data_IF_675929462462
#
_entry.id   IF_675929462462
#
_cell.length_a   1.000
_cell.length_b   1.000
_cell.length_c   1.000
_cell.angle_alpha   90.00
_cell.angle_beta   90.00
_cell.angle_gamma   90.00
#
_symmetry.space_group_name_H-M   'P 1'
#
loop_
_entity.id
_entity.type
_entity.pdbx_description
1 polymer ?
#
# COMPACT_ATOMS: atom_id res chain seq x y z
N UNK A 1 2.13 46.61 -34.79
CA UNK A 1 2.22 46.26 -33.74
C UNK A 1 2.90 45.27 -33.58
N UNK A 2 4.11 45.11 -32.99
CA UNK A 2 4.87 43.08 -33.10
C UNK A 2 4.10 42.94 -31.82
N UNK A 3 3.71 41.69 -31.41
CA UNK A 3 3.30 41.25 -30.16
C UNK A 3 4.27 40.94 -29.27
N UNK A 4 4.32 41.70 -27.74
CA UNK A 4 5.26 41.39 -26.79
C UNK A 4 5.91 40.45 -26.52
N UNK A 5 7.33 39.74 -26.37
CA UNK A 5 7.73 38.35 -26.24
C UNK A 5 6.78 37.90 -24.97
N UNK A 6 6.05 38.77 -23.89
CA UNK A 6 5.01 38.51 -22.96
C UNK A 6 3.88 37.75 -23.34
N UNK A 7 3.20 38.59 -25.02
CA UNK A 7 1.62 38.41 -25.42
C UNK A 7 2.10 37.03 -26.09
N UNK A 8 3.71 37.16 -26.85
CA UNK A 8 3.92 35.35 -27.62
C UNK A 8 4.12 34.30 -26.52
N UNK A 9 4.36 34.61 -25.21
CA UNK A 9 4.72 33.34 -24.39
C UNK A 9 3.58 33.14 -23.53
N UNK A 10 2.10 34.03 -23.52
CA UNK A 10 0.94 33.69 -22.85
C UNK A 10 0.57 33.42 -23.83
N UNK A 11 0.30 33.76 -25.27
CA UNK A 11 -0.51 32.77 -26.10
C UNK A 11 -0.28 31.37 -26.40
N UNK A 12 1.21 31.02 -26.09
CA UNK A 12 2.00 29.98 -26.03
C UNK A 12 1.36 28.81 -25.17
N UNK A 13 1.49 29.42 -24.04
CA UNK A 13 1.24 28.71 -22.79
C UNK A 13 -0.16 28.84 -23.22
N UNK A 14 -0.99 29.15 -23.29
CA UNK A 14 -2.89 29.02 -23.64
C UNK A 14 -2.98 27.58 -24.62
N UNK A 15 -1.78 27.66 -25.77
CA UNK A 15 -2.40 26.95 -26.09
C UNK A 15 -1.78 25.44 -26.07
N UNK A 16 -0.82 25.35 -25.53
CA UNK A 16 -0.47 24.28 -24.90
C UNK A 16 -1.45 23.75 -23.95
N UNK A 17 -1.59 24.29 -23.27
CA UNK A 17 -2.78 23.79 -22.17
C UNK A 17 -4.06 23.29 -22.59
N UNK A 18 -4.78 23.89 -24.03
CA UNK A 18 -5.48 23.63 -24.61
C UNK A 18 -5.32 21.97 -25.50
N UNK A 19 -4.17 22.12 -26.70
CA UNK A 19 -3.44 21.05 -26.84
C UNK A 19 -3.47 19.58 -26.14
N UNK A 20 -3.10 20.08 -24.74
CA UNK A 20 -2.73 18.99 -23.78
C UNK A 20 -4.40 18.42 -22.91
N UNK A 21 -5.19 19.03 -23.24
CA UNK A 21 -6.80 18.73 -22.68
C UNK A 21 -6.94 17.48 -24.19
N UNK A 22 -6.61 18.52 -25.08
CA UNK A 22 -7.42 17.71 -26.56
C UNK A 22 -6.63 16.12 -26.26
N UNK A 23 -5.66 16.23 -26.32
CA UNK A 23 -4.28 14.68 -26.52
C UNK A 23 -4.79 13.84 -25.54
N UNK A 24 -5.01 14.26 -24.01
CA UNK A 24 -5.34 13.57 -23.14
C UNK A 24 -6.79 12.83 -23.08
N UNK A 25 -7.68 13.06 -24.18
CA UNK A 25 -9.07 12.60 -24.35
C UNK A 25 -8.69 12.09 -25.60
N UNK A 26 -7.63 12.09 -26.77
CA UNK A 26 -7.27 11.58 -28.21
C UNK A 26 -6.22 11.03 -28.42
N UNK A 27 -5.23 10.68 -27.35
CA UNK A 27 -4.06 10.37 -27.12
C UNK A 27 -3.03 11.35 -28.12
N UNK A 28 -1.70 10.29 -28.35
CA UNK A 28 -0.44 11.23 -29.00
C UNK A 28 -0.04 10.17 -30.33
N UNK A 29 -1.00 8.82 -30.19
CA UNK A 29 -0.23 8.32 -31.40
C UNK A 29 -0.68 8.50 -33.05
N UNK A 30 -2.12 9.02 -32.80
CA UNK A 30 -2.67 9.36 -34.28
C UNK A 30 -2.32 10.94 -34.32
N UNK A 31 -2.16 11.90 -33.56
CA UNK A 31 -2.02 12.92 -33.28
C UNK A 31 -1.62 13.89 -34.50
N UNK A 32 -2.08 14.78 -35.33
CA UNK A 32 -1.65 15.72 -36.80
C UNK A 32 -1.87 17.44 -36.10
N UNK A 33 -0.98 17.75 -36.77
CA UNK A 33 -1.10 19.40 -36.72
C UNK A 33 -2.44 20.05 -37.24
N UNK A 34 -3.40 19.65 -38.11
CA UNK A 34 -4.97 20.22 -38.67
C UNK A 34 -5.67 20.18 -37.66
N UNK A 35 -6.11 18.69 -37.47
CA UNK A 35 -7.54 18.28 -36.28
C UNK A 35 -7.12 19.03 -35.05
N UNK A 36 -5.64 19.11 -34.72
CA UNK A 36 -5.45 19.64 -33.36
C UNK A 36 -5.52 20.45 -33.02
N UNK A 37 -5.24 21.84 -34.25
CA UNK A 37 -4.86 23.16 -34.42
C UNK A 37 -6.91 23.41 -34.66
N UNK A 38 -7.90 22.63 -35.38
CA UNK A 38 -8.62 23.09 -35.47
C UNK A 38 -9.66 23.23 -33.99
N UNK A 39 -9.40 21.59 -33.38
CA UNK A 39 -9.84 21.77 -32.15
C UNK A 39 -9.19 22.55 -31.02
N UNK A 40 -8.54 23.60 -31.14
CA UNK A 40 -8.28 24.51 -29.91
C UNK A 40 -8.09 25.91 -30.96
N UNK A 41 -8.93 25.94 -31.55
CA UNK A 41 -9.34 27.53 -32.01
C UNK A 41 -8.08 28.00 -32.69
N UNK A 42 -7.13 27.36 -33.43
CA UNK A 42 -5.56 27.89 -34.01
C UNK A 42 -5.35 27.42 -35.31
N UNK A 43 -4.37 27.81 -35.73
CA UNK A 43 -4.19 27.06 -37.49
C UNK A 43 -2.38 25.98 -37.19
N UNK A 44 -2.41 25.43 -37.99
CA UNK A 44 -1.04 24.81 -37.80
C UNK A 44 0.37 25.36 -38.14
N UNK A 45 -0.15 26.40 -38.99
CA UNK A 45 1.17 27.64 -39.04
C UNK A 45 1.33 28.47 -37.44
N UNK A 46 0.43 28.70 -36.85
CA UNK A 46 0.38 29.32 -35.55
C UNK A 46 1.14 28.76 -34.51
N UNK A 47 0.81 27.03 -34.89
CA UNK A 47 1.22 26.36 -33.58
C UNK A 47 2.57 26.05 -34.22
N UNK A 48 3.24 26.15 -35.31
CA UNK A 48 4.52 25.74 -36.00
C UNK A 48 5.58 27.02 -35.39
N UNK A 49 5.13 28.38 -35.74
CA UNK A 49 5.53 29.07 -35.05
C UNK A 49 6.18 29.45 -33.75
N UNK A 50 5.45 29.16 -32.88
CA UNK A 50 5.42 29.26 -31.62
C UNK A 50 5.96 28.09 -30.52
N UNK A 51 6.02 27.10 -31.31
CA UNK A 51 6.19 25.58 -30.90
C UNK A 51 7.73 25.41 -31.71
N UNK A 52 8.13 25.78 -32.77
CA UNK A 52 9.01 25.56 -33.90
C UNK A 52 8.91 24.31 -34.96
N UNK A 53 8.49 23.39 -34.35
CA UNK A 53 8.04 22.18 -35.01
C UNK A 53 6.67 21.27 -34.22
N UNK A 54 5.93 20.19 -35.60
CA UNK A 54 5.33 19.29 -34.66
C UNK A 54 6.49 18.48 -33.43
N UNK A 55 7.59 17.76 -33.95
CA UNK A 55 8.14 17.21 -32.72
C UNK A 55 8.39 18.21 -31.50
N UNK A 56 8.70 19.46 -31.22
CA UNK A 56 8.81 20.20 -29.90
C UNK A 56 7.11 20.38 -29.59
N UNK A 57 6.60 20.42 -30.34
CA UNK A 57 4.83 20.64 -29.57
C UNK A 57 4.75 19.11 -28.61
N UNK A 58 5.47 17.88 -29.57
CA UNK A 58 4.98 16.54 -28.73
C UNK A 58 5.86 16.74 -27.34
N UNK A 59 7.10 17.10 -27.50
CA UNK A 59 8.26 17.41 -26.76
C UNK A 59 7.40 18.71 -25.15
N UNK A 60 6.83 19.70 -25.60
CA UNK A 60 5.99 20.50 -24.77
C UNK A 60 5.27 19.70 -24.29
N UNK A 61 4.02 18.93 -24.84
CA UNK A 61 3.39 18.38 -24.43
C UNK A 61 3.43 17.25 -23.33
N UNK A 62 4.50 15.97 -23.65
CA UNK A 62 5.11 15.65 -22.62
C UNK A 62 5.65 15.83 -21.67
N UNK A 63 6.40 17.04 -21.94
CA UNK A 63 6.42 18.13 -20.91
C UNK A 63 5.79 18.42 -19.33
N UNK A 64 4.95 19.12 -20.09
CA UNK A 64 3.56 19.27 -19.36
C UNK A 64 2.60 17.99 -18.60
N UNK A 65 2.66 16.87 -19.35
CA UNK A 65 2.30 15.69 -18.64
C UNK A 65 2.86 15.15 -17.56
N UNK A 66 4.58 15.34 -17.61
CA UNK A 66 5.14 15.25 -16.39
C UNK A 66 4.93 15.89 -15.66
N UNK A 67 4.64 17.27 -16.30
CA UNK A 67 4.48 18.18 -14.90
C UNK A 67 3.30 17.97 -13.62
N UNK A 68 2.22 17.04 -14.22
CA UNK A 68 0.93 17.02 -13.85
C UNK A 68 1.36 15.89 -12.80
N UNK A 69 2.71 14.97 -13.40
CA UNK A 69 3.06 14.03 -12.29
C UNK A 69 3.95 14.51 -11.68
N UNK A 70 4.38 15.29 -11.35
CA UNK A 70 5.64 15.97 -10.75
C UNK A 70 4.54 16.67 -9.53
N UNK A 71 3.52 17.58 -9.91
CA UNK A 71 2.59 18.06 -8.90
C UNK A 71 2.05 17.18 -7.66
N UNK A 72 2.40 15.29 -8.46
CA UNK A 72 1.78 14.74 -6.69
C UNK A 72 3.52 14.59 -6.45
N UNK A 73 4.51 14.26 -6.84
CA UNK A 73 5.92 14.45 -6.46
C UNK A 73 6.50 15.63 -5.53
N UNK A 74 6.22 16.58 -5.32
CA UNK A 74 6.05 17.89 -4.79
C UNK A 74 4.81 17.58 -3.39
N UNK A 75 4.00 17.07 -3.61
CA UNK A 75 2.72 16.97 -2.77
C UNK A 75 3.32 15.48 -1.84
N UNK A 76 4.52 14.52 -2.26
CA UNK A 76 5.22 13.64 -1.68
C UNK A 76 6.26 13.82 -0.92
N UNK A 77 7.09 15.31 -1.94
CA UNK A 77 7.91 15.45 -1.10
C UNK A 77 7.71 16.73 0.30
N UNK A 78 6.68 17.38 0.21
CA UNK A 78 6.16 17.91 0.99
C UNK A 78 5.76 16.78 2.54
N UNK A 79 4.93 15.95 2.17
CA UNK A 79 4.64 15.23 3.61
C UNK A 79 6.17 14.41 3.76
N UNK A 80 6.59 15.14 5.26
CA UNK A 80 7.73 14.81 5.28
C UNK A 80 8.75 13.74 4.79
N UNK A 81 10.01 14.11 5.08
CA UNK A 81 10.91 12.95 4.94
C UNK A 81 11.59 11.83 5.68
N UNK A 82 10.73 12.21 6.81
CA UNK A 82 10.83 10.72 8.17
C UNK A 82 10.21 9.96 7.79
N UNK A 83 9.20 9.73 6.45
CA UNK A 83 8.54 8.51 6.24
C UNK A 83 9.00 7.22 5.64
N UNK A 84 9.78 7.04 5.08
CA UNK A 84 11.04 6.30 4.60
C UNK A 84 10.21 5.94 3.02
N UNK A 85 11.23 4.74 2.91
CA UNK A 85 11.21 4.44 1.41
C UNK A 85 9.57 3.55 0.97
N UNK A 86 9.16 3.06 2.15
CA UNK A 86 7.64 2.58 1.36
C UNK A 86 6.61 3.32 1.98
N UNK A 87 6.28 4.16 2.93
CA UNK A 87 5.63 5.33 2.44
C UNK A 87 5.26 5.79 1.52
N UNK A 88 6.55 6.69 1.18
CA UNK A 88 6.41 7.53 -0.44
C UNK A 88 6.21 6.17 -1.31
N UNK A 89 6.64 4.72 -1.79
CA UNK A 89 6.09 4.03 -2.52
C UNK A 89 3.85 3.57 -2.67
N UNK A 90 3.70 4.16 -1.35
CA UNK A 90 2.27 4.00 -1.05
C UNK A 90 1.58 5.49 -1.60
N UNK A 91 1.88 6.86 -1.42
CA UNK A 91 1.43 7.72 -1.86
C UNK A 91 1.79 7.57 -2.97
N UNK A 92 2.74 7.35 -3.87
CA UNK A 92 3.06 7.45 -5.33
C UNK A 92 1.70 6.49 -5.82
N UNK A 93 1.63 5.09 -5.16
CA UNK A 93 0.55 4.24 -5.56
C UNK A 93 -0.56 4.15 -5.79
N UNK A 94 -1.22 5.49 -4.54
CA UNK A 94 -2.44 5.92 -4.35
C UNK A 94 -2.49 6.89 -5.30
N UNK A 95 -1.60 7.45 -6.15
CA UNK A 95 -1.91 8.27 -7.08
C UNK A 95 -2.44 7.86 -8.37
N UNK A 96 -0.60 6.31 -8.51
CA UNK A 96 -1.37 5.92 -9.73
C UNK A 96 -2.67 4.94 -9.99
N UNK A 97 -2.94 4.87 -9.23
CA UNK A 97 -4.25 3.61 -9.07
C UNK A 97 -5.25 4.39 -9.09
N UNK A 98 -5.49 6.13 -8.59
CA UNK A 98 -6.92 6.93 -8.48
C UNK A 98 -7.13 6.95 -10.34
N UNK A 99 -8.47 6.39 -10.40
CA UNK A 99 -8.92 6.46 -11.98
C UNK A 99 -8.95 8.01 -12.57
N UNK A 100 -8.90 9.14 -11.70
CA UNK A 100 -8.82 10.18 -12.34
C UNK A 100 -7.26 10.69 -13.09
N UNK A 101 -6.29 9.83 -12.55
CA UNK A 101 -5.39 10.05 -13.38
C UNK A 101 -5.21 9.07 -14.54
N UNK A 102 -5.98 8.41 -15.02
CA UNK A 102 -5.78 7.41 -15.98
C UNK A 102 -5.72 7.91 -17.41
N UNK A 103 -6.06 8.95 -17.48
CA UNK A 103 -6.22 9.55 -18.71
C UNK A 103 -4.25 10.39 -19.42
N UNK A 104 -3.85 10.92 -18.22
CA UNK A 104 -2.64 11.21 -17.90
C UNK A 104 -1.48 9.97 -18.14
N UNK A 105 -1.74 9.33 -17.36
CA UNK A 105 -1.17 7.92 -16.82
C UNK A 105 -0.78 7.05 -18.57
N UNK A 106 -2.15 6.88 -19.29
CA UNK A 106 -1.86 6.33 -20.70
C UNK A 106 -1.40 7.23 -21.59
N UNK A 107 -1.49 8.19 -21.80
CA UNK A 107 -0.84 9.00 -22.56
C UNK A 107 0.62 8.98 -22.28
N UNK A 108 0.85 8.82 -20.64
CA UNK A 108 2.48 8.58 -20.58
C UNK A 108 2.76 7.41 -21.24
N UNK A 109 2.27 6.50 -20.60
CA UNK A 109 2.78 5.18 -20.83
C UNK A 109 3.12 4.52 -22.41
N UNK A 110 2.52 5.62 -23.47
CA UNK A 110 2.75 5.80 -25.00
C UNK A 110 3.79 6.28 -24.87
N UNK A 111 4.37 7.20 -24.07
CA UNK A 111 5.53 8.55 -24.79
C UNK A 111 6.43 7.75 -24.18
N UNK A 112 6.77 7.04 -22.90
CA UNK A 112 7.46 5.65 -22.66
C UNK A 112 7.55 5.04 -23.86
N UNK A 113 6.76 4.23 -23.95
CA UNK A 113 6.64 2.97 -25.23
C UNK A 113 7.76 3.55 -26.20
N UNK A 114 7.10 4.75 -26.62
CA UNK A 114 7.87 5.29 -28.33
C UNK A 114 9.53 5.46 -27.70
N UNK A 115 9.89 5.88 -26.37
CA UNK A 115 10.71 6.54 -26.34
C UNK A 115 11.89 5.66 -26.50
N UNK A 116 11.41 4.51 -25.72
CA UNK A 116 12.23 3.15 -26.02
C UNK A 116 13.10 2.66 -27.46
N UNK A 117 12.54 3.42 -28.78
CA UNK A 117 12.60 2.87 -29.53
C UNK A 117 13.85 3.88 -30.55
N UNK A 118 14.71 3.99 -31.34
CA UNK A 118 15.30 4.70 -31.84
C UNK A 118 15.64 6.21 -31.52
N UNK A 119 16.95 6.14 -30.63
CA UNK A 119 16.40 8.16 -29.68
C UNK A 119 16.78 8.90 -30.58
N UNK A 120 16.28 8.72 -31.84
CA UNK A 120 15.39 10.23 -32.50
C UNK A 120 14.30 10.80 -32.40
N UNK A 121 14.23 11.96 -32.30
CA UNK A 121 12.40 12.56 -32.53
C UNK A 121 11.83 12.92 -31.22
N UNK A 122 10.61 13.03 -30.98
CA UNK A 122 10.03 14.04 -30.19
C UNK A 122 9.99 13.18 -28.67
N UNK A 123 9.88 11.68 -29.12
CA UNK A 123 10.36 11.27 -27.96
C UNK A 123 11.61 10.68 -27.01
N UNK A 124 12.64 11.60 -27.94
CA UNK A 124 14.01 11.08 -27.07
C UNK A 124 14.56 11.38 -25.90
N UNK A 125 14.74 10.15 -25.44
CA UNK A 125 15.36 10.40 -23.86
C UNK A 125 14.16 10.31 -22.89
N UNK A 126 12.85 10.47 -23.02
CA UNK A 126 11.62 10.43 -22.40
C UNK A 126 11.95 9.94 -21.30
N UNK A 127 12.06 8.28 -21.38
CA UNK A 127 12.08 6.85 -20.85
C UNK A 127 13.20 7.53 -19.65
N UNK A 128 14.26 7.65 -20.30
CA UNK A 128 15.53 8.01 -19.52
C UNK A 128 15.20 9.07 -18.55
N UNK A 129 14.81 9.81 -18.94
CA UNK A 129 14.87 11.35 -17.77
C UNK A 129 13.69 10.92 -16.70
N UNK A 130 12.44 10.18 -17.33
CA UNK A 130 12.19 9.74 -15.96
C UNK A 130 12.49 9.12 -15.04
N UNK A 131 13.03 7.91 -15.70
CA UNK A 131 13.59 7.29 -14.26
C UNK A 131 14.61 7.85 -13.47
N UNK A 132 15.55 8.88 -14.00
CA UNK A 132 16.44 9.59 -13.41
C UNK A 132 15.82 10.42 -12.41
N UNK A 133 14.85 10.94 -12.56
CA UNK A 133 14.09 11.85 -11.70
C UNK A 133 13.23 11.00 -10.74
N UNK A 134 12.31 9.97 -11.01
CA UNK A 134 11.70 9.03 -9.81
C UNK A 134 13.23 8.45 -9.30
N UNK A 135 14.30 8.15 -9.43
CA UNK A 135 15.46 7.86 -8.37
C UNK A 135 16.02 8.81 -7.67
N UNK A 136 15.71 10.12 -8.04
CA UNK A 136 16.23 10.56 -7.11
C UNK A 136 14.95 11.25 -6.04
N UNK A 137 13.80 11.28 -6.88
CA UNK A 137 12.62 11.05 -5.19
C UNK A 137 12.80 10.38 -4.76
N UNK A 138 13.10 8.68 -4.72
CA UNK A 138 13.15 8.13 -3.90
C UNK A 138 13.81 7.58 -3.10
N UNK A 139 15.73 8.00 -3.24
CA UNK A 139 16.61 8.60 -2.83
C UNK A 139 16.13 9.97 -1.96
N UNK A 140 15.52 10.76 -1.93
CA UNK A 140 15.42 11.67 -1.05
C UNK A 140 14.63 10.86 0.08
N UNK A 141 13.71 10.27 -0.07
CA UNK A 141 13.05 9.48 0.99
C UNK A 141 14.22 8.43 1.55
N UNK A 142 15.54 7.95 1.27
CA UNK A 142 16.09 6.67 2.16
C UNK A 142 16.98 8.01 3.05
N UNK A 143 17.51 7.20 4.11
CA UNK A 143 18.25 7.48 4.99
C UNK A 143 19.93 8.02 4.01
N UNK A 144 20.62 9.18 4.46
CA UNK A 144 21.94 9.22 4.32
C UNK A 144 22.55 8.00 3.89
N UNK A 145 23.30 7.35 5.17
CA UNK A 145 23.79 5.71 5.22
C UNK A 145 23.08 4.62 3.92
N UNK A 146 21.80 4.79 4.00
CA UNK A 146 21.55 3.70 2.46
C UNK A 146 21.50 4.07 1.28
N UNK A 147 20.94 5.56 1.26
CA UNK A 147 21.00 6.27 -0.04
C UNK A 147 22.14 6.58 -0.88
N UNK A 148 23.05 6.47 -0.59
CA UNK A 148 24.83 6.30 -1.63
C UNK A 148 25.14 5.05 -1.32
N UNK A 149 24.28 3.78 -0.85
CA UNK A 149 25.18 3.03 -1.10
C UNK A 149 24.61 1.75 -2.57
N UNK A 150 25.12 0.93 -3.07
CA UNK A 150 24.26 -0.11 -3.77
C UNK A 150 23.10 -0.48 -3.46
N UNK A 151 23.21 -1.18 -2.40
CA UNK A 151 21.41 -1.41 -1.99
C UNK A 151 20.65 -0.37 -1.81
N UNK A 152 20.89 0.98 -1.34
CA UNK A 152 19.97 1.47 -1.42
C UNK A 152 19.32 1.78 -2.99
N UNK A 153 20.41 2.16 -3.51
CA UNK A 153 20.06 2.07 -5.05
C UNK A 153 18.99 0.81 -5.79
N UNK A 154 19.74 -0.23 -5.29
CA UNK A 154 19.04 -1.31 -5.43
C UNK A 154 17.20 -1.50 -5.34
N UNK A 155 16.80 -0.98 -4.10
CA UNK A 155 15.87 -0.38 -3.54
C UNK A 155 14.94 0.20 -4.21
N UNK A 156 15.47 1.23 -4.88
CA UNK A 156 14.70 2.16 -4.72
C UNK A 156 14.38 2.05 -6.30
N UNK A 157 15.26 1.38 -7.06
CA UNK A 157 15.06 0.94 -8.33
C UNK A 157 14.09 -0.26 -8.29
N UNK A 158 13.86 -1.46 -7.47
CA UNK A 158 13.31 -2.32 -7.75
C UNK A 158 11.74 -2.01 -7.13
N UNK A 159 11.16 -0.85 -5.89
CA UNK A 159 10.42 -0.13 -5.66
C UNK A 159 9.93 0.76 -7.26
N UNK A 160 10.64 1.22 -8.19
CA UNK A 160 10.01 2.02 -9.12
C UNK A 160 9.75 0.72 -10.41
N UNK A 161 10.56 -0.34 -10.13
CA UNK A 161 9.96 -1.18 -11.21
C UNK A 161 8.48 -1.76 -10.62
N UNK A 162 8.27 -2.14 -9.48
CA UNK A 162 7.25 -2.77 -8.98
C UNK A 162 6.11 -1.60 -9.33
N UNK A 163 6.15 -0.54 -9.33
CA UNK A 163 5.16 0.59 -9.26
C UNK A 163 5.01 0.84 -10.98
N UNK A 164 5.50 0.68 -11.33
CA UNK A 164 5.77 0.64 -12.97
C UNK A 164 5.04 -1.08 -13.62
N UNK A 165 5.41 -1.72 -13.49
CA UNK A 165 4.87 -2.67 -13.56
C UNK A 165 3.68 -2.93 -13.52
N UNK A 166 3.06 -2.52 -11.80
CA UNK A 166 1.59 -2.53 -11.48
C UNK A 166 0.90 -2.05 -12.32
N UNK A 167 1.61 -0.46 -12.48
CA UNK A 167 0.70 0.62 -13.50
C UNK A 167 0.10 0.26 -14.67
N UNK A 168 1.22 -0.80 -15.06
CA UNK A 168 1.12 -1.17 -16.57
C UNK A 168 -0.15 -2.37 -16.50
N UNK A 169 -0.21 -3.33 -15.67
CA UNK A 169 -1.05 -3.84 -15.25
C UNK A 169 -2.55 -3.52 -15.16
N UNK A 170 -2.28 -2.68 -14.03
CA UNK A 170 -3.87 -1.84 -13.95
C UNK A 170 -4.72 -1.15 -15.54
N UNK A 171 -3.69 -0.24 -15.88
CA UNK A 171 -4.25 -0.14 -17.03
C UNK A 171 -4.74 -0.78 -18.12
N UNK A 172 -3.92 -1.88 -18.32
CA UNK A 172 -4.68 -3.00 -18.73
C UNK A 172 -6.19 -4.23 -18.43
N UNK A 173 -5.32 -4.37 -17.11
CA UNK A 173 -6.45 -5.25 -16.53
C UNK A 173 -7.84 -4.42 -15.98
N UNK A 174 -7.57 -3.12 -15.70
CA UNK A 174 -8.61 -2.69 -14.71
C UNK A 174 -8.78 -3.36 -13.69
N UNK A 175 -7.87 -3.99 -12.93
CA UNK A 175 -8.02 -4.74 -11.45
C UNK A 175 -7.30 -3.85 -10.33
N UNK A 176 -7.63 -3.17 -9.89
CA UNK A 176 -7.27 -2.09 -9.33
C UNK A 176 -6.86 -3.28 -7.79
N UNK A 177 -7.79 -3.81 -6.77
CA UNK A 177 -7.68 -4.13 -5.70
C UNK A 177 -6.51 -5.71 -6.01
N UNK A 178 -6.14 -6.47 -7.42
CA UNK A 178 -5.07 -7.26 -7.60
C UNK A 178 -4.04 -6.41 -7.21
N UNK A 179 -3.91 -5.16 -8.36
CA UNK A 179 -2.16 -4.70 -8.56
C UNK A 179 -2.29 -3.69 -7.33
N UNK A 180 -2.87 -3.53 -6.48
CA UNK A 180 -2.82 -2.65 -5.15
C UNK A 180 -2.24 -3.80 -4.03
N UNK A 181 -3.02 -5.07 -3.63
CA UNK A 181 -2.47 -6.14 -3.58
C UNK A 181 -1.03 -6.24 -3.15
N UNK A 182 -0.76 -6.52 -4.59
CA UNK A 182 0.51 -6.62 -5.38
C UNK A 182 1.71 -5.76 -4.96
N UNK A 183 1.33 -4.56 -4.60
CA UNK A 183 2.43 -3.25 -4.94
C UNK A 183 2.56 -3.31 -3.05
N UNK A 184 1.18 -3.50 -2.10
CA UNK A 184 1.40 -3.60 -0.64
C UNK A 184 1.95 -4.49 -0.21
N UNK A 185 2.15 -5.59 -0.89
CA UNK A 185 2.90 -6.79 -0.23
C UNK A 185 4.43 -6.73 -0.78
N UNK A 186 5.07 -5.91 -2.01
CA UNK A 186 6.17 -4.93 -2.45
C UNK A 186 6.40 -4.10 -0.50
N UNK A 187 5.70 -3.20 -0.50
CA UNK A 187 5.81 -2.00 0.01
C UNK A 187 6.48 -2.48 1.68
N UNK A 188 5.73 -3.96 1.88
CA UNK A 188 6.00 -4.32 3.56
C UNK A 188 7.32 -4.81 3.21
N UNK A 189 7.99 -5.62 2.54
CA UNK A 189 9.49 -5.88 2.17
C UNK A 189 10.47 -4.55 2.85
N UNK A 190 10.13 -2.97 2.45
CA UNK A 190 10.72 -2.42 2.44
C UNK A 190 10.97 -1.58 3.86
N UNK A 191 9.65 -2.05 4.37
CA UNK A 191 9.45 -1.65 6.08
C UNK A 191 10.32 -2.68 6.92
N UNK A 192 10.51 -4.09 6.53
CA UNK A 192 11.39 -4.56 7.25
C UNK A 192 12.75 -4.40 7.68
N UNK A 193 13.64 -4.08 8.84
CA UNK A 193 15.13 -3.75 8.88
C UNK A 193 15.55 -4.65 8.24
N UNK A 194 16.40 -3.56 7.26
CA UNK A 194 17.93 -3.97 6.21
C UNK A 194 19.25 -5.14 7.15
N UNK A 195 18.90 -5.65 8.00
CA UNK A 195 19.62 -6.69 8.64
C UNK A 195 19.79 -8.02 7.87
N UNK A 196 20.80 -8.50 6.90
CA UNK A 196 20.73 -9.93 6.32
C UNK A 196 20.67 -9.26 4.80
N UNK A 197 21.55 -9.44 4.77
CA UNK A 197 21.25 -9.94 2.90
C UNK A 197 22.14 -11.18 2.64
N UNK A 198 22.34 -12.18 2.32
CA UNK A 198 23.05 -13.74 2.20
C UNK A 198 23.38 -13.39 0.57
N UNK A 199 24.82 -13.80 0.77
CA UNK A 199 25.22 -13.95 -0.59
C UNK A 199 24.61 -15.44 -1.17
N UNK A 200 24.27 -14.81 -2.73
CA UNK A 200 23.89 -15.85 -3.84
C UNK A 200 24.56 -17.52 -3.86
N UNK A 201 23.46 -18.54 -3.09
CA UNK A 201 23.89 -20.16 -3.57
C UNK A 201 22.64 -20.62 -3.43
N UNK A 202 21.73 -21.56 -3.87
CA UNK A 202 21.22 -22.68 -4.10
C UNK A 202 19.69 -22.64 -4.03
N UNK A 203 18.99 -22.99 -4.82
CA UNK A 203 17.47 -23.43 -5.14
C UNK A 203 17.24 -24.66 -3.95
N UNK A 204 16.51 -23.63 -2.71
CA UNK A 204 15.61 -24.86 -1.95
C UNK A 204 14.56 -23.91 -1.29
N UNK A 205 13.47 -23.94 -1.10
CA UNK A 205 12.78 -22.76 -0.49
C UNK A 205 13.47 -22.97 1.33
N UNK A 206 12.93 -21.15 1.54
CA UNK A 206 11.74 -20.61 2.60
C UNK A 206 11.49 -19.78 2.58
N UNK A 207 10.30 -19.02 3.45
CA UNK A 207 9.56 -17.89 3.30
C UNK A 207 10.12 -16.70 4.44
N UNK A 208 9.65 -15.68 4.54
CA UNK A 208 10.36 -14.77 5.56
C UNK A 208 10.42 -15.04 7.18
N UNK A 209 11.43 -14.73 7.71
CA UNK A 209 12.28 -15.51 9.14
C UNK A 209 11.22 -14.43 10.46
N UNK A 210 10.19 -14.48 9.99
CA UNK A 210 9.26 -14.16 11.16
C UNK A 210 8.48 -14.99 11.79
N UNK A 211 8.00 -15.54 12.84
CA UNK A 211 6.98 -16.54 12.98
C UNK A 211 5.85 -16.61 12.70
N UNK A 212 5.15 -17.11 12.18
CA UNK A 212 3.73 -16.77 11.65
C UNK A 212 2.65 -17.67 11.80
N UNK A 213 1.76 -17.48 12.89
CA UNK A 213 0.97 -18.65 13.58
C UNK A 213 -0.54 -18.58 12.98
N UNK A 214 -1.19 -19.38 11.90
CA UNK A 214 -2.53 -19.43 11.44
C UNK A 214 -3.44 -20.35 11.77
N UNK A 215 -4.59 -19.88 11.87
CA UNK A 215 -6.02 -20.51 12.19
C UNK A 215 -6.98 -20.43 11.57
N UNK A 216 -7.48 -21.48 11.06
CA UNK A 216 -9.01 -20.95 10.13
C UNK A 216 -10.15 -21.87 10.40
N UNK A 217 -11.05 -20.77 10.90
CA UNK A 217 -12.53 -21.29 11.04
C UNK A 217 -13.61 -21.11 9.75
N UNK A 218 -14.73 -22.12 9.80
CA UNK A 218 -16.01 -21.37 8.87
C UNK A 218 -16.23 -21.00 10.10
N UNK A 219 -17.16 -20.07 9.77
CA UNK A 219 -18.68 -19.67 11.00
C UNK A 219 -19.79 -19.33 9.75
N UNK A 220 -20.49 -20.36 10.52
CA UNK A 220 -22.05 -20.35 10.08
C UNK A 220 -22.70 -19.31 9.68
N UNK A 221 -22.63 -17.63 9.62
CA UNK A 221 -23.00 -16.61 9.98
C UNK A 221 -22.34 -15.87 8.57
N UNK A 222 -23.65 -14.39 8.30
CA UNK A 222 -23.17 -13.50 7.31
C UNK A 222 -21.48 -13.04 7.58
N UNK A 223 -20.81 -12.66 6.74
CA UNK A 223 -19.54 -12.23 6.84
C UNK A 223 -20.03 -10.25 7.32
N UNK A 224 -20.24 -9.58 7.14
CA UNK A 224 -20.95 -8.48 7.95
C UNK A 224 -21.20 -8.60 9.27
N UNK A 225 -22.36 -9.53 9.87
CA UNK A 225 -22.19 -10.32 11.01
C UNK A 225 -21.17 -10.39 11.86
N UNK A 226 -19.89 -11.19 11.43
CA UNK A 226 -18.81 -11.44 11.66
C UNK A 226 -18.01 -10.45 11.85
N UNK A 227 -17.97 -9.18 10.90
CA UNK A 227 -17.18 -8.19 10.95
C UNK A 227 -17.25 -7.42 12.01
N UNK A 228 -18.74 -7.08 12.16
CA UNK A 228 -19.05 -6.42 13.22
C UNK A 228 -18.84 -6.90 14.51
N UNK A 229 -19.25 -8.14 14.79
CA UNK A 229 -18.52 -8.64 16.38
C UNK A 229 -16.92 -8.17 16.45
N UNK A 230 -16.40 -8.41 15.66
CA UNK A 230 -14.79 -8.00 15.74
C UNK A 230 -14.21 -6.51 16.07
N UNK A 231 -15.28 -5.65 15.64
CA UNK A 231 -15.27 -3.93 16.12
C UNK A 231 -16.60 -3.87 16.70
N UNK A 232 -17.16 -4.26 17.87
CA UNK A 232 -18.07 -4.08 18.74
C UNK A 232 -17.22 -4.33 20.20
N UNK A 233 -17.21 -3.81 21.47
CA UNK A 233 -16.26 -4.19 22.65
C UNK A 233 -17.43 -5.25 22.91
N UNK A 234 -18.31 -5.24 23.28
CA UNK A 234 -19.17 -6.36 24.32
C UNK A 234 -18.97 -7.54 23.63
N UNK A 235 -18.98 -7.74 22.52
CA UNK A 235 -18.46 -8.71 21.30
C UNK A 235 -17.41 -9.52 22.04
N UNK A 236 -16.56 -8.19 21.63
CA UNK A 236 -15.05 -9.03 22.39
C UNK A 236 -14.69 -9.05 23.62
N UNK A 237 -15.30 -8.67 24.40
CA UNK A 237 -15.46 -9.20 25.82
C UNK A 237 -16.02 -10.84 25.67
N UNK A 238 -17.06 -10.69 25.01
CA UNK A 238 -17.38 -12.36 25.00
C UNK A 238 -16.92 -13.51 24.58
N UNK A 239 -16.57 -13.62 23.03
CA UNK A 239 -15.83 -14.05 22.47
C UNK A 239 -14.08 -14.51 22.48
N UNK A 240 -13.95 -13.39 21.98
CA UNK A 240 -12.07 -13.17 21.84
C UNK A 240 -11.60 -13.65 23.10
N UNK A 241 -11.67 -14.45 24.75
CA UNK A 241 -10.62 -14.51 25.30
C UNK A 241 -10.98 -16.39 25.05
N UNK A 242 -9.15 -16.71 24.85
CA UNK A 242 -9.40 -18.48 24.79
C UNK A 242 -9.73 -19.19 26.05
N UNK A 243 -9.76 -20.22 25.94
CA UNK A 243 -10.68 -21.28 26.72
C UNK A 243 -9.80 -20.75 27.88
N UNK A 244 -10.35 -20.96 29.72
CA UNK A 244 -9.51 -21.18 30.80
C UNK A 244 -9.07 -19.23 30.89
N UNK A 245 -9.54 -18.70 30.37
CA UNK A 245 -9.59 -16.70 30.57
C UNK A 245 -10.93 -16.65 30.28
N UNK A 246 -11.04 -14.74 31.53
CA UNK A 246 -11.91 -14.09 30.92
C UNK A 246 -11.44 -12.68 30.27
N UNK A 247 -12.16 -11.68 29.99
CA UNK A 247 -11.67 -10.57 29.46
C UNK A 247 -12.37 -9.10 29.33
N UNK A 248 -11.07 -8.23 29.71
CA UNK A 248 -12.03 -6.70 30.06
C UNK A 248 -11.69 -6.07 28.90
N UNK A 249 -12.14 -4.91 28.12
CA UNK A 249 -11.70 -4.40 27.63
C UNK A 249 -11.74 -2.72 28.30
N UNK A 250 -10.76 -2.03 28.52
CA UNK A 250 -10.28 -0.53 28.86
C UNK A 250 -10.40 0.58 28.69
N UNK A 251 -10.07 0.35 27.26
CA UNK A 251 -10.35 1.07 26.19
C UNK A 251 -10.51 0.87 24.94
N UNK A 252 -11.44 1.75 24.79
CA UNK A 252 -11.78 1.32 22.95
C UNK A 252 -12.07 2.55 22.07
N UNK A 253 -11.86 2.48 20.88
CA UNK A 253 -11.26 3.19 20.11
C UNK A 253 -11.57 2.74 18.31
N UNK A 254 -12.43 2.02 17.87
CA UNK A 254 -12.88 1.13 16.52
C UNK A 254 -12.71 1.56 15.57
N UNK A 255 -11.68 2.75 15.39
CA UNK A 255 -11.43 3.32 13.85
C UNK A 255 -9.59 3.45 13.61
N UNK A 256 -9.73 3.26 12.37
CA UNK A 256 -8.52 3.43 11.82
C UNK A 256 -7.46 4.24 13.05
N UNK A 257 -6.39 3.32 12.97
CA UNK A 257 -5.10 4.31 13.70
C UNK A 257 -5.56 4.52 15.26
N UNK A 258 -6.83 4.07 15.68
CA UNK A 258 -7.69 3.74 17.31
C UNK A 258 -7.36 2.12 17.79
N UNK A 259 -7.55 2.03 18.92
CA UNK A 259 -7.28 0.71 19.37
C UNK A 259 -8.31 0.42 20.54
N UNK A 260 -7.67 -0.55 20.88
CA UNK A 260 -8.37 -1.19 23.06
C UNK A 260 -7.09 -1.86 23.53
N UNK A 261 -7.40 -2.12 24.50
CA UNK A 261 -6.37 -2.21 26.06
C UNK A 261 -7.42 -3.53 26.15
N UNK A 262 -6.44 -5.04 26.53
CA UNK A 262 -7.40 -5.70 27.08
C UNK A 262 -6.52 -6.42 28.15
N UNK A 263 -7.55 -6.69 29.14
CA UNK A 263 -6.82 -7.76 30.10
C UNK A 263 -7.67 -8.94 30.15
N UNK A 264 -6.71 -9.76 30.20
CA UNK A 264 -7.26 -10.92 30.26
C UNK A 264 -7.09 -12.05 31.62
N UNK A 265 -7.66 -12.25 32.55
CA UNK A 265 -7.28 -12.63 33.57
C UNK A 265 -7.86 -14.41 33.68
N UNK A 266 -6.85 -14.98 34.12
CA UNK A 266 -6.99 -16.84 33.78
C UNK A 266 -7.97 -17.08 34.97
N UNK A 267 -9.30 -17.97 34.86
CA UNK A 267 -9.85 -18.75 35.31
C UNK A 267 -8.92 -19.62 36.62
N UNK A 268 -8.12 -20.26 36.49
CA UNK A 268 -7.72 -21.13 37.55
C UNK A 268 -6.02 -21.21 37.09
N UNK A 269 -5.41 -20.37 37.62
CA UNK A 269 -4.03 -20.23 37.96
C UNK A 269 -3.22 -21.22 37.75
N UNK A 270 -3.64 -22.43 38.90
CA UNK A 270 -3.13 -23.46 39.11
C UNK A 270 -3.12 -24.86 37.89
N UNK A 271 -3.75 -24.18 37.41
CA UNK A 271 -4.52 -25.76 36.33
C UNK A 271 -4.52 -25.11 35.30
N UNK A 272 -4.29 -24.10 34.79
CA UNK A 272 -4.25 -23.51 32.89
C UNK A 272 -2.83 -24.14 32.10
N UNK A 273 -2.86 -24.51 30.96
CA UNK A 273 -1.89 -24.88 30.08
C UNK A 273 -1.01 -23.98 29.68
N UNK A 274 0.25 -24.42 30.09
CA UNK A 274 1.73 -23.50 30.39
C UNK A 274 1.57 -23.05 32.23
N UNK A 275 1.50 -23.92 32.54
CA UNK A 275 1.77 -23.36 34.31
C UNK A 275 2.98 -22.38 34.58
N UNK A 276 3.55 -21.52 33.83
CA UNK A 276 4.51 -20.58 34.42
C UNK A 276 3.32 -19.14 34.90
N UNK A 277 4.22 -17.93 35.25
CA UNK A 277 3.18 -16.83 35.33
C UNK A 277 2.92 -16.16 34.03
N UNK A 278 2.05 -15.54 34.15
CA UNK A 278 1.50 -15.00 32.94
C UNK A 278 2.19 -13.68 32.17
N UNK A 279 1.87 -12.98 31.32
CA UNK A 279 2.97 -12.08 30.13
C UNK A 279 3.50 -11.20 31.23
N UNK A 280 1.81 -10.23 32.01
CA UNK A 280 1.96 -9.29 32.80
C UNK A 280 1.80 -9.75 34.30
N UNK A 281 1.61 -10.24 34.51
CA UNK A 281 1.67 -10.68 36.04
C UNK A 281 1.09 -12.30 36.06
N UNK A 282 1.31 -13.02 37.23
CA UNK A 282 1.27 -14.21 37.66
C UNK A 282 -0.65 -14.43 37.18
N UNK A 283 -1.25 -13.80 37.07
CA UNK A 283 -2.79 -13.62 36.53
C UNK A 283 -3.44 -13.11 36.02
N UNK A 284 -2.44 -12.65 34.62
CA UNK A 284 -2.55 -11.50 34.06
C UNK A 284 -1.88 -11.67 32.59
N UNK A 285 -3.04 -11.33 31.66
CA UNK A 285 -2.02 -10.98 30.41
C UNK A 285 -2.84 -9.53 29.75
N UNK A 286 -1.75 -8.25 29.83
CA UNK A 286 -2.12 -7.04 29.46
C UNK A 286 -1.69 -7.07 27.83
N UNK A 287 -2.85 -6.95 26.63
CA UNK A 287 -2.64 -6.65 25.47
C UNK A 287 -2.94 -5.06 24.75
N UNK A 288 -1.78 -4.22 24.30
CA UNK A 288 -1.98 -3.03 23.80
C UNK A 288 -2.74 -3.32 21.99
N UNK A 289 -4.01 -3.20 21.75
CA UNK A 289 -4.39 -3.54 20.13
C UNK A 289 -4.26 -2.06 19.47
N UNK A 290 -3.61 -1.92 18.48
CA UNK A 290 -3.93 -0.78 17.23
C UNK A 290 -5.07 -1.06 16.33
N UNK A 291 -5.68 -1.10 15.62
CA UNK A 291 -6.14 -1.00 14.33
C UNK A 291 -5.52 -0.62 13.28
N UNK A 292 -4.88 -0.86 12.41
CA UNK A 292 -4.40 -1.18 11.44
C UNK A 292 -4.70 -0.56 10.16
N UNK A 293 -5.70 -1.49 10.11
CA UNK A 293 -6.36 -1.78 8.79
C UNK A 293 -7.74 -2.12 9.03
N UNK A 294 -9.34 -0.83 8.57
CA UNK A 294 -10.68 -2.16 8.31
C UNK A 294 -10.74 -1.50 7.01
N UNK A 295 -11.33 -3.00 6.82
CA UNK A 295 -11.77 -3.15 4.89
C UNK A 295 -13.08 -3.78 5.38
N UNK A 296 -14.53 -3.27 5.55
CA UNK A 296 -15.43 -3.52 5.63
C UNK A 296 -16.81 -4.48 4.46
N UNK A 297 -16.65 -5.79 4.92
CA UNK A 297 -16.90 -6.65 5.43
C UNK A 297 -15.79 -8.16 5.63
N UNK A 298 -14.42 -7.64 5.18
CA UNK A 298 -13.48 -8.25 4.53
C UNK A 298 -12.60 -8.73 5.51
N UNK A 299 -11.94 -7.35 5.85
CA UNK A 299 -10.51 -7.30 6.63
C UNK A 299 -11.01 -6.75 7.75
N UNK A 300 -9.99 -7.01 9.02
CA UNK A 300 -9.49 -6.10 10.25
C UNK A 300 -7.76 -6.76 9.94
N UNK A 301 -7.03 -5.29 10.22
CA UNK A 301 -5.65 -5.84 10.53
C UNK A 301 -5.06 -5.15 12.02
N UNK A 302 -4.55 -5.58 13.18
CA UNK A 302 -4.29 -5.20 14.58
C UNK A 302 -3.43 -5.33 14.52
N UNK A 303 -2.27 -4.33 15.43
CA UNK A 303 -1.02 -4.68 15.89
C UNK A 303 -1.11 -4.76 17.72
N UNK A 304 -0.76 -5.90 17.51
CA UNK A 304 -0.50 -6.23 19.55
C UNK A 304 0.41 -5.74 20.06
N UNK A 305 0.63 -5.22 21.22
CA UNK A 305 1.91 -4.72 22.08
C UNK A 305 2.01 -6.34 23.24
N UNK A 306 2.00 -6.77 24.04
CA UNK A 306 2.31 -7.68 25.05
C UNK A 306 3.23 -6.48 26.33
N UNK A 307 1.58 -5.89 27.57
CA UNK A 307 3.13 -5.50 28.40
C UNK A 307 3.76 -6.53 29.54
N UNK A 308 4.93 -6.58 29.32
CA UNK A 308 5.82 -7.54 29.73
C UNK A 308 7.21 -7.20 30.30
N UNK A 309 7.48 -7.52 31.60
CA UNK A 309 9.12 -6.92 31.86
C UNK A 309 9.94 -7.83 30.94
N UNK A 310 9.09 -9.19 30.75
CA UNK A 310 10.19 -10.02 29.98
C UNK A 310 10.53 -9.92 28.76
N UNK A 311 11.47 -9.58 28.18
CA UNK A 311 11.84 -9.28 26.83
C UNK A 311 11.57 -10.41 25.61
N UNK A 312 11.24 -11.44 26.32
CA UNK A 312 10.91 -12.19 25.56
C UNK A 312 9.49 -12.34 25.02
N UNK A 313 8.68 -11.41 25.25
CA UNK A 313 7.41 -10.68 24.55
C UNK A 313 7.40 -9.65 23.89
N UNK A 314 8.21 -9.03 24.00
CA UNK A 314 8.83 -7.46 23.57
C UNK A 314 8.72 -7.76 21.43
N UNK A 315 8.01 -6.72 21.38
CA UNK A 315 8.15 -6.93 19.77
C UNK A 315 6.14 -6.08 19.55
N UNK A 316 5.97 -6.02 18.63
CA UNK A 316 5.07 -5.96 18.35
C UNK A 316 4.19 -6.67 16.66
N UNK A 317 3.38 -7.80 17.48
CA UNK A 317 2.50 -8.70 16.86
C UNK A 317 1.91 -8.30 15.50
N UNK A 318 1.62 -8.50 13.94
CA UNK A 318 0.66 -8.07 13.63
C UNK A 318 -0.49 -9.19 13.17
N UNK A 319 -1.85 -9.27 13.79
CA UNK A 319 -3.34 -9.77 13.82
C UNK A 319 -3.40 -9.48 12.49
N UNK A 320 -4.03 -10.50 11.33
CA UNK A 320 -4.85 -9.84 10.53
C UNK A 320 -6.33 -10.96 10.51
N UNK A 321 -7.11 -10.80 10.37
CA UNK A 321 -8.37 -11.31 10.50
C UNK A 321 -9.04 -10.84 8.89
N UNK A 322 -9.09 -12.44 8.15
CA UNK A 322 -9.74 -12.16 6.89
C UNK A 322 -10.91 -12.75 6.95
N UNK A 323 -12.20 -12.65 6.04
CA UNK A 323 -13.41 -13.16 6.04
C UNK A 323 -13.95 -13.16 4.97
N UNK A 324 -13.24 -14.88 4.29
CA UNK A 324 -14.61 -14.97 3.21
C UNK A 324 -15.67 -15.32 2.96
N UNK A 325 -16.25 -15.08 1.69
CA UNK A 325 -17.47 -15.93 1.91
C UNK A 325 -17.41 -17.44 1.63
N UNK A 326 -18.11 -18.31 2.25
CA UNK A 326 -18.11 -19.86 1.90
C UNK A 326 -19.95 -19.59 1.70
N UNK A 327 -19.82 -21.03 1.03
CA UNK A 327 -21.02 -22.10 1.06
C UNK A 327 -21.82 -22.17 1.88
N UNK A 328 -21.35 -22.18 3.09
CA UNK A 328 -21.96 -22.24 4.67
C UNK A 328 -22.08 -20.77 5.46
N UNK A 329 -21.42 -19.96 4.89
CA UNK A 329 -21.47 -18.89 6.13
C UNK A 329 -20.21 -18.36 5.40
N UNK A 330 -19.40 -17.70 6.61
CA UNK A 330 -17.87 -17.09 6.29
C UNK A 330 -16.83 -18.31 6.80
N UNK A 331 -15.88 -18.10 5.87
CA UNK A 331 -14.14 -18.15 6.60
C UNK A 331 -13.34 -17.50 6.93
N UNK A 332 -13.20 -17.67 8.23
CA UNK A 332 -12.45 -16.83 8.85
C UNK A 332 -11.35 -17.53 9.28
N UNK A 333 -10.54 -16.50 8.75
CA UNK A 333 -8.82 -17.02 9.05
C UNK A 333 -8.30 -15.64 9.77
N UNK A 334 -7.65 -16.52 10.31
CA UNK A 334 -7.04 -15.83 11.73
C UNK A 334 -5.26 -15.91 11.09
N UNK A 335 -4.20 -14.71 11.16
CA UNK A 335 -2.62 -14.81 10.99
C UNK A 335 -2.47 -14.06 11.75
N UNK A 336 -1.42 -14.57 12.68
CA UNK A 336 -0.51 -13.37 13.28
C UNK A 336 0.81 -13.49 13.07
N UNK A 337 1.64 -12.87 12.14
CA UNK A 337 2.89 -12.27 12.17
C UNK A 337 3.76 -11.82 13.05
N UNK A 338 4.74 -11.78 13.15
CA UNK A 338 6.05 -11.39 14.22
C UNK A 338 5.59 -11.84 15.62
N UNK A 339 4.93 -12.96 15.63
CA UNK A 339 5.14 -13.00 16.78
C UNK A 339 5.91 -13.58 17.93
N UNK A 340 5.75 -12.88 19.31
CA UNK A 340 7.15 -12.80 20.17
C UNK A 340 7.42 -13.98 20.80
N UNK A 341 9.34 -14.59 20.62
CA UNK A 341 9.88 -16.08 20.96
C UNK A 341 8.99 -16.39 22.39
N UNK A 342 8.95 -15.59 23.08
CA UNK A 342 8.08 -16.20 24.55
C UNK A 342 6.67 -16.74 24.60
N UNK A 343 6.18 -16.57 23.72
CA UNK A 343 4.77 -17.23 23.08
C UNK A 343 4.86 -18.48 22.91
N UNK A 344 4.66 -19.44 22.89
CA UNK A 344 4.37 -21.18 22.45
C UNK A 344 3.46 -21.22 21.14
N UNK A 345 4.12 -21.88 20.12
CA UNK A 345 3.48 -21.93 19.31
C UNK A 345 2.31 -22.89 18.98
N UNK A 346 2.04 -23.93 19.79
CA UNK A 346 1.02 -24.63 20.07
C UNK A 346 0.21 -24.01 20.93
N UNK A 347 0.63 -23.74 22.35
CA UNK A 347 -0.53 -22.71 22.55
C UNK A 347 -1.05 -21.72 22.41
N UNK A 348 -0.43 -20.96 21.63
CA UNK A 348 -0.68 -19.80 20.72
C UNK A 348 -2.07 -20.09 19.67
N UNK A 349 -1.22 -20.86 18.59
CA UNK A 349 -2.74 -21.70 17.53
C UNK A 349 -3.81 -22.27 18.47
N UNK A 350 -3.60 -22.94 19.96
CA UNK A 350 -4.61 -23.70 20.66
C UNK A 350 -5.82 -22.42 21.15
N UNK A 351 -4.83 -21.47 21.48
CA UNK A 351 -5.59 -20.55 22.07
C UNK A 351 -6.63 -19.40 21.03
N UNK A 352 -5.63 -19.30 19.72
CA UNK A 352 -6.45 -18.68 18.80
C UNK A 352 -7.75 -19.80 18.13
N UNK A 353 -7.76 -20.98 18.00
CA UNK A 353 -8.51 -22.14 18.00
C UNK A 353 -9.85 -21.54 18.90
N UNK A 354 -9.42 -21.86 19.73
CA UNK A 354 -10.99 -21.52 20.70
C UNK A 354 -11.77 -20.44 21.09
N UNK A 355 -10.94 -19.21 20.59
CA UNK A 355 -11.22 -17.81 20.37
C UNK A 355 -11.92 -17.64 19.45
N UNK A 356 -11.67 -18.55 18.44
CA UNK A 356 -12.59 -18.99 16.83
C UNK A 356 -13.49 -19.68 17.07
N UNK A 357 -13.92 -20.46 18.10
CA UNK A 357 -14.63 -21.40 18.43
C UNK A 357 -16.00 -20.69 19.19
N UNK A 358 -15.44 -19.61 20.27
CA UNK A 358 -16.03 -18.80 20.97
C UNK A 358 -17.27 -17.86 19.74
N UNK A 359 -16.24 -17.40 18.88
CA UNK A 359 -16.85 -16.52 18.22
C UNK A 359 -17.96 -17.06 17.16
N UNK A 360 -17.63 -18.13 16.62
CA UNK A 360 -18.63 -19.18 16.16
C UNK A 360 -20.45 -18.99 16.72
N UNK A 361 -20.39 -19.70 18.23
CA UNK A 361 -20.64 -20.08 18.62
C UNK A 361 -21.64 -18.56 19.55
N UNK A 362 -20.66 -17.50 19.47
CA UNK A 362 -21.63 -16.09 19.88
C UNK A 362 -22.18 -15.37 18.52
N UNK A 363 -21.58 -15.60 17.13
CA UNK A 363 -22.85 -15.14 16.10
C UNK A 363 -23.77 -16.12 15.71
N UNK A 364 -23.79 -17.18 15.79
CA UNK A 364 -24.75 -17.97 15.24
C UNK A 364 -25.38 -18.59 16.02
N UNK A 365 -25.42 -18.27 17.94
CA UNK A 365 -26.69 -17.74 18.48
C UNK A 365 -26.77 -16.89 18.18
N UNK A 366 -26.88 -15.46 17.75
CA UNK A 366 -27.43 -14.19 17.88
C UNK A 366 -28.39 -14.53 16.60
N UNK A 367 -28.83 -15.78 16.27
CA UNK A 367 -29.45 -15.73 14.97
C UNK A 367 -31.17 -15.51 14.99
#
# INVERSE_FOLDING_TARGET
MTPSARDGSARKQQLLELAYAHVLDHGLADMSLRPLAEAIGSSPRVLLFLFGSKDALVQALLARARQDETGMLEAVHRARPEHGLARTGELVWSWLADPGHRKVLTLWVEGYARSLGDGAGPWAGFAERTIADWLEVFAAAQPPDRRDTPEGLAERTLLLSVLRGALLDLLASRDEPRTTAAVTAHLRTLEAPADGAPTRGGLAGDGPTGRTDRVTRTVAAPRAAVYAALLDRESLEAWLPPDGMSGRIEQWDPRPGGGFRMVLTYLDPAESPGAGPGKTSDATDVVDVRFTGLVPPERVVQQAVFESDDPSYAGTMTMTWHLAASAVGTEVTFTATDVPPGIDRADHEAGIASSLAHLASYVEEAR
#
